data_IF_448733689574
#
_entry.id   IF_448733689574
#
_cell.length_a   1.000
_cell.length_b   1.000
_cell.length_c   1.000
_cell.angle_alpha   90.00
_cell.angle_beta   90.00
_cell.angle_gamma   90.00
#
_symmetry.space_group_name_H-M   'P 1'
#
loop_
_entity.id
_entity.type
_entity.pdbx_description
1 polymer ?
#
# COMPACT_ATOMS: atom_id res chain seq x y z
N UNK A 1 25.76 74.05 -42.21
CA UNK A 1 25.83 72.80 -41.78
C UNK A 1 25.81 72.85 -40.15
N UNK A 2 26.11 74.31 -39.48
CA UNK A 2 25.78 74.29 -37.97
C UNK A 2 23.92 74.15 -37.87
N UNK A 3 23.04 74.71 -38.53
CA UNK A 3 21.89 74.80 -38.46
C UNK A 3 21.77 73.42 -37.77
N UNK A 4 21.77 72.18 -38.97
CA UNK A 4 21.54 71.12 -38.97
C UNK A 4 21.57 70.23 -37.61
N UNK A 5 22.91 70.69 -37.16
CA UNK A 5 23.72 70.11 -36.51
C UNK A 5 23.02 70.17 -34.88
N UNK A 6 23.06 71.27 -34.92
CA UNK A 6 22.02 72.09 -33.59
C UNK A 6 20.32 71.41 -33.55
N UNK A 7 19.70 70.97 -34.86
CA UNK A 7 18.51 70.57 -34.47
C UNK A 7 18.58 68.84 -34.39
N UNK A 8 19.50 68.27 -34.84
CA UNK A 8 20.15 67.03 -34.76
C UNK A 8 20.28 66.64 -33.11
N UNK A 9 20.99 67.75 -32.51
CA UNK A 9 21.11 67.44 -30.94
C UNK A 9 19.64 67.73 -30.41
N UNK A 10 19.09 68.68 -30.36
CA UNK A 10 17.77 68.85 -30.19
C UNK A 10 16.65 68.14 -30.53
N UNK A 11 16.87 67.47 -31.38
CA UNK A 11 15.89 66.00 -31.62
C UNK A 11 16.61 64.79 -30.99
N UNK A 12 17.97 64.76 -30.49
CA UNK A 12 18.52 63.61 -29.94
C UNK A 12 18.32 63.59 -28.36
N UNK A 13 17.90 65.08 -28.01
CA UNK A 13 17.47 65.62 -26.60
C UNK A 13 16.07 64.92 -26.00
N UNK A 14 15.01 65.38 -27.40
CA UNK A 14 14.14 65.17 -27.17
C UNK A 14 13.25 63.26 -26.69
N UNK A 15 14.17 62.75 -28.03
CA UNK A 15 14.01 61.56 -28.18
C UNK A 15 14.52 60.33 -26.56
N UNK A 16 15.80 61.16 -26.00
CA UNK A 16 16.20 60.84 -25.04
C UNK A 16 14.92 60.80 -24.10
N UNK A 17 14.60 62.53 -23.94
CA UNK A 17 13.47 62.49 -22.70
C UNK A 17 12.79 61.70 -22.62
N UNK A 18 11.80 61.84 -24.04
CA UNK A 18 10.75 60.55 -24.26
C UNK A 18 10.52 59.07 -23.85
N UNK A 19 12.28 58.40 -24.34
CA UNK A 19 12.54 57.53 -23.34
C UNK A 19 12.47 57.29 -22.26
N UNK A 20 13.32 58.20 -21.75
CA UNK A 20 13.25 58.22 -20.24
C UNK A 20 11.55 58.56 -19.68
N UNK A 21 11.25 58.90 -20.18
CA UNK A 21 9.64 59.58 -19.39
C UNK A 21 8.64 58.29 -19.63
N UNK A 22 9.38 57.61 -21.16
CA UNK A 22 8.39 56.52 -21.43
C UNK A 22 8.66 55.13 -20.30
N UNK A 23 10.29 54.64 -20.27
CA UNK A 23 11.19 53.77 -19.72
C UNK A 23 10.68 54.11 -17.84
N UNK A 24 10.46 55.12 -17.63
CA UNK A 24 10.00 55.39 -15.99
C UNK A 24 8.14 55.05 -15.86
N UNK A 25 7.29 55.37 -16.59
CA UNK A 25 5.93 54.70 -16.80
C UNK A 25 6.29 52.95 -17.07
N UNK A 26 6.72 52.48 -17.30
CA UNK A 26 7.22 51.31 -17.57
C UNK A 26 7.42 50.50 -16.09
N UNK A 27 8.68 51.46 -15.41
CA UNK A 27 9.12 50.76 -14.36
C UNK A 27 7.56 50.65 -13.25
N UNK A 28 7.00 52.08 -13.72
CA UNK A 28 5.81 52.16 -12.56
C UNK A 28 4.66 51.14 -12.08
N UNK A 29 4.51 50.84 -13.68
CA UNK A 29 3.57 49.59 -14.14
C UNK A 29 4.26 48.40 -13.79
N UNK A 30 5.25 47.74 -13.78
CA UNK A 30 6.28 46.94 -13.44
C UNK A 30 5.81 46.64 -11.75
N UNK A 31 6.03 47.51 -11.07
CA UNK A 31 6.01 47.89 -9.58
C UNK A 31 4.79 47.64 -9.18
N UNK A 32 3.90 48.28 -9.96
CA UNK A 32 2.00 48.19 -9.21
C UNK A 32 2.09 46.93 -9.71
N UNK A 33 2.30 46.00 -10.63
CA UNK A 33 2.14 44.81 -11.34
C UNK A 33 2.95 43.64 -10.27
N UNK A 34 4.09 43.91 -9.61
CA UNK A 34 4.65 43.11 -8.32
C UNK A 34 4.03 43.39 -7.63
N UNK A 35 3.63 44.06 -7.16
CA UNK A 35 2.65 44.46 -6.08
C UNK A 35 1.56 43.49 -5.74
N UNK A 36 0.77 43.57 -6.79
CA UNK A 36 -0.04 42.92 -7.38
C UNK A 36 0.03 41.36 -7.25
N UNK A 37 0.84 40.86 -7.58
CA UNK A 37 1.43 39.51 -7.96
C UNK A 37 1.78 39.33 -6.30
N UNK A 38 2.31 39.54 -5.72
CA UNK A 38 2.54 39.55 -4.40
C UNK A 38 1.47 39.29 -3.47
N UNK A 39 0.38 40.33 -3.27
CA UNK A 39 -0.68 40.14 -2.58
C UNK A 39 -1.45 38.97 -3.12
N UNK A 40 -1.68 38.57 -4.64
CA UNK A 40 -1.86 37.62 -5.06
C UNK A 40 -1.34 35.87 -4.54
N UNK A 41 0.10 35.97 -4.42
CA UNK A 41 0.65 35.25 -4.12
C UNK A 41 0.32 34.77 -2.55
N UNK A 42 0.26 36.08 -1.71
CA UNK A 42 -0.08 36.05 -0.22
C UNK A 42 -1.50 35.30 0.11
N UNK A 43 -2.05 35.83 -1.41
CA UNK A 43 -3.73 34.90 -0.83
C UNK A 43 -3.97 33.51 -1.24
N UNK A 44 -3.14 33.37 -2.64
CA UNK A 44 -2.98 31.55 -2.53
C UNK A 44 -2.04 30.52 -1.33
N UNK A 45 -1.13 31.17 -0.60
CA UNK A 45 -0.95 31.11 0.66
C UNK A 45 -1.96 30.34 1.78
N UNK A 46 -2.52 31.23 2.07
CA UNK A 46 -3.52 31.47 2.94
C UNK A 46 -5.12 30.49 2.30
N UNK A 47 -5.01 30.11 1.05
CA UNK A 47 -5.99 29.16 0.90
C UNK A 47 -5.59 27.75 0.32
N UNK A 48 -4.10 27.80 0.72
CA UNK A 48 -3.51 26.71 0.88
C UNK A 48 -3.83 25.85 2.08
N UNK A 49 -3.01 26.78 3.04
CA UNK A 49 -3.72 26.77 4.52
C UNK A 49 -5.31 26.63 4.96
N UNK A 50 -6.37 27.17 4.39
CA UNK A 50 -7.42 26.53 4.50
C UNK A 50 -7.92 25.42 4.10
N UNK A 51 -7.50 24.98 2.76
CA UNK A 51 -7.50 23.77 2.41
C UNK A 51 -6.98 22.72 3.10
N UNK A 52 -6.20 22.96 3.53
CA UNK A 52 -5.14 21.96 4.47
C UNK A 52 -6.19 21.76 5.99
N UNK A 53 -6.59 22.75 6.30
CA UNK A 53 -7.77 23.02 7.62
C UNK A 53 -9.12 22.08 7.47
N UNK A 54 -9.46 22.36 6.09
CA UNK A 54 -11.13 21.65 5.88
C UNK A 54 -10.31 20.00 5.47
N UNK A 55 -9.36 19.85 4.72
CA UNK A 55 -8.88 18.54 4.84
C UNK A 55 -8.55 17.42 6.71
N UNK A 56 -8.34 18.43 7.19
CA UNK A 56 -8.06 17.65 8.87
C UNK A 56 -9.44 17.54 9.36
N UNK A 57 -10.43 18.64 8.99
CA UNK A 57 -11.83 18.40 9.44
C UNK A 57 -13.22 17.19 8.93
N UNK A 58 -12.83 16.54 7.80
CA UNK A 58 -13.37 16.24 6.69
C UNK A 58 -12.95 14.56 7.82
N UNK A 59 -11.50 14.42 7.90
CA UNK A 59 -11.15 13.43 8.16
C UNK A 59 -11.86 13.19 9.88
N UNK A 60 -11.64 14.23 10.79
CA UNK A 60 -12.10 14.42 11.96
C UNK A 60 -14.25 13.71 12.12
N UNK A 61 -14.40 14.00 10.80
CA UNK A 61 -15.54 14.12 10.25
C UNK A 61 -15.85 12.59 10.18
N UNK A 62 -15.05 12.01 9.66
CA UNK A 62 -15.19 10.50 9.08
C UNK A 62 -14.84 9.53 10.30
N UNK A 63 -14.04 9.86 11.30
CA UNK A 63 -14.00 9.34 12.32
C UNK A 63 -15.14 9.24 13.04
N UNK A 64 -15.29 10.81 13.47
CA UNK A 64 -16.82 10.53 14.37
C UNK A 64 -17.83 9.74 13.34
N UNK A 65 -17.89 9.96 12.31
CA UNK A 65 -19.07 9.19 12.03
C UNK A 65 -19.59 7.76 12.22
N UNK A 66 -17.89 6.95 12.04
CA UNK A 66 -17.41 5.89 12.72
C UNK A 66 -18.01 5.65 13.88
N UNK A 67 -17.60 6.61 15.38
CA UNK A 67 -18.20 6.36 16.74
C UNK A 67 -19.52 6.52 16.56
N UNK A 68 -19.99 7.60 16.13
CA UNK A 68 -21.69 7.39 16.06
C UNK A 68 -21.83 6.05 15.58
N UNK A 69 -21.80 5.26 14.55
CA UNK A 69 -21.64 4.25 13.97
C UNK A 69 -22.06 3.00 15.13
N UNK A 70 -20.89 2.27 15.42
CA UNK A 70 -20.38 1.70 16.55
C UNK A 70 -21.69 2.12 17.74
N UNK A 71 -21.65 3.41 17.89
CA UNK A 71 -22.44 3.65 19.53
C UNK A 71 -24.41 3.06 19.30
N UNK A 72 -24.33 3.43 18.05
CA UNK A 72 -25.98 2.88 17.45
C UNK A 72 -25.97 1.31 17.63
N UNK A 73 -24.88 0.73 17.47
CA UNK A 73 -24.84 -0.94 17.04
C UNK A 73 -25.23 -1.48 18.10
N UNK A 74 -24.08 -0.95 19.18
CA UNK A 74 -24.37 -0.77 20.81
C UNK A 74 -25.36 -0.75 21.43
N UNK A 75 -26.06 0.24 20.86
CA UNK A 75 -27.50 0.71 21.20
C UNK A 75 -28.23 -0.65 20.83
N UNK A 76 -28.23 -0.93 19.62
CA UNK A 76 -29.11 -1.77 19.43
C UNK A 76 -29.18 -2.83 19.84
N UNK A 77 -27.70 -3.61 20.18
CA UNK A 77 -28.05 -5.23 20.60
C UNK A 77 -28.17 -4.69 22.36
N UNK A 78 -28.08 -3.85 22.94
CA UNK A 78 -28.32 -3.53 24.16
C UNK A 78 -29.64 -3.32 24.38
N UNK A 79 -30.50 -2.70 23.09
CA UNK A 79 -32.38 -2.68 23.41
C UNK A 79 -32.69 -4.64 23.01
N UNK A 80 -32.04 -4.85 22.53
CA UNK A 80 -32.35 -6.19 21.92
C UNK A 80 -32.38 -7.60 23.06
N UNK A 81 -31.13 -7.36 24.02
CA UNK A 81 -31.12 -7.63 24.86
C UNK A 81 -31.75 -7.21 25.91
N UNK A 82 -32.00 -6.46 26.44
CA UNK A 82 -33.19 -5.88 27.34
C UNK A 82 -34.92 -6.74 26.97
N UNK A 83 -35.10 -6.50 25.29
CA UNK A 83 -35.66 -7.18 25.29
C UNK A 83 -36.11 -8.38 25.42
N UNK A 84 -35.59 -9.59 25.12
CA UNK A 84 -34.73 -10.90 25.69
C UNK A 84 -35.17 -10.64 26.89
N UNK A 85 -34.63 -9.92 27.72
CA UNK A 85 -34.35 -10.18 29.79
C UNK A 85 -36.00 -9.95 29.96
N UNK A 86 -36.80 -8.81 29.65
CA UNK A 86 -38.04 -8.38 29.62
C UNK A 86 -39.20 -10.10 29.61
N UNK A 87 -38.79 -10.16 28.23
CA UNK A 87 -39.93 -11.27 27.51
C UNK A 87 -39.15 -12.68 28.68
N UNK A 88 -38.26 -13.15 28.99
CA UNK A 88 -38.10 -14.28 29.74
C UNK A 88 -38.36 -13.58 31.25
N UNK A 89 -38.39 -12.02 31.62
CA UNK A 89 -38.90 -12.60 33.17
C UNK A 89 -39.95 -12.05 33.07
N UNK A 90 -40.94 -11.50 32.07
CA UNK A 90 -42.81 -11.77 31.81
C UNK A 90 -43.12 -12.95 32.23
N UNK A 91 -42.27 -14.07 31.46
CA UNK A 91 -42.73 -15.50 31.59
C UNK A 91 -42.57 -16.58 32.44
N UNK A 92 -41.33 -15.82 32.98
CA UNK A 92 -41.21 -16.71 34.48
C UNK A 92 -41.93 -15.79 35.85
N UNK A 93 -42.30 -14.71 35.33
CA UNK A 93 -43.26 -14.20 36.28
C UNK A 93 -44.88 -14.72 36.23
N UNK A 94 -45.34 -14.56 34.86
CA UNK A 94 -46.41 -15.40 34.77
C UNK A 94 -46.58 -17.07 35.47
N UNK A 95 -45.63 -17.93 35.54
CA UNK A 95 -45.67 -19.00 35.46
C UNK A 95 -45.46 -18.66 37.16
N UNK A 96 -44.36 -18.40 37.61
CA UNK A 96 -44.56 -18.33 39.49
C UNK A 96 -45.83 -17.81 39.32
N UNK A 97 -46.70 -16.94 39.36
CA UNK A 97 -47.89 -16.32 39.73
C UNK A 97 -48.77 -17.62 39.54
N UNK A 98 -49.14 -18.50 38.37
CA UNK A 98 -49.43 -18.85 38.40
C UNK A 98 -49.43 -20.36 39.20
N UNK A 99 -48.24 -20.89 39.34
CA UNK A 99 -47.43 -21.71 40.38
C UNK A 99 -47.99 -21.29 41.86
N UNK A 100 -47.79 -20.27 42.49
CA UNK A 100 -48.24 -19.72 43.50
C UNK A 100 -49.66 -19.12 43.69
N UNK A 101 -50.71 -19.33 43.14
CA UNK A 101 -52.14 -18.63 42.68
C UNK A 101 -52.29 -17.67 43.43
N UNK A 102 -51.39 -16.45 43.01
CA UNK A 102 -51.42 -15.00 43.47
C UNK A 102 -51.46 -13.88 42.24
N UNK A 103 -52.41 -13.21 42.32
CA UNK A 103 -52.45 -11.84 40.76
C UNK A 103 -51.31 -10.95 40.91
N UNK A 104 -50.76 -10.59 42.03
CA UNK A 104 -50.04 -9.49 42.23
C UNK A 104 -48.79 -9.58 43.29
N UNK A 105 -46.98 -9.54 42.40
CA UNK A 105 -45.90 -9.88 43.55
C UNK A 105 -46.60 -8.27 44.28
N UNK A 106 -46.88 -7.50 43.99
CA UNK A 106 -47.17 -6.10 44.87
C UNK A 106 -47.99 -6.01 45.76
N UNK A 107 -47.70 -6.01 46.89
CA UNK A 107 -49.07 -6.39 47.90
C UNK A 107 -50.11 -5.61 48.00
N UNK A 108 -49.94 -3.81 47.41
CA UNK A 108 -51.05 -2.95 47.23
C UNK A 108 -52.11 -3.32 45.92
N UNK A 109 -51.70 -4.29 44.73
CA UNK A 109 -52.69 -4.41 43.70
C UNK A 109 -53.14 -5.96 44.02
N UNK A 110 -52.90 -6.60 44.74
CA UNK A 110 -53.65 -7.65 45.65
C UNK A 110 -55.08 -7.62 46.07
N UNK A 111 -56.27 -7.72 45.47
CA UNK A 111 -57.50 -7.55 45.99
C UNK A 111 -58.19 -8.63 47.14
N UNK A 112 -57.59 -9.49 47.53
CA UNK A 112 -58.35 -11.03 48.14
C UNK A 112 -57.22 -10.89 49.83
N UNK A 113 -57.39 -11.24 50.94
CA UNK A 113 -56.51 -11.24 51.98
C UNK A 113 -55.91 -12.82 52.13
N UNK A 114 -56.59 -13.87 51.15
CA UNK A 114 -56.19 -15.10 50.62
C UNK A 114 -54.74 -15.06 50.26
N UNK A 115 -55.04 -14.10 49.31
CA UNK A 115 -53.22 -14.32 48.19
C UNK A 115 -52.96 -13.27 49.18
N UNK A 116 -53.07 -11.91 49.60
CA UNK A 116 -51.73 -10.86 50.41
C UNK A 116 -51.01 -12.58 51.21
N UNK A 117 -51.84 -13.13 52.04
CA UNK A 117 -51.71 -14.26 53.30
C UNK A 117 -50.65 -15.05 52.63
N UNK A 118 -50.66 -15.56 51.64
CA UNK A 118 -50.06 -16.54 50.47
C UNK A 118 -48.74 -15.57 50.10
N UNK A 119 -48.48 -14.54 49.67
CA UNK A 119 -47.51 -13.66 49.51
C UNK A 119 -46.94 -13.50 50.54
N UNK A 120 -47.35 -13.47 52.03
CA UNK A 120 -46.72 -13.54 53.44
C UNK A 120 -46.00 -14.58 54.04
N UNK A 121 -46.54 -15.40 53.66
CA UNK A 121 -46.31 -17.14 53.87
C UNK A 121 -45.08 -17.36 52.90
N UNK A 122 -45.26 -17.04 51.60
CA UNK A 122 -43.78 -17.19 50.55
C UNK A 122 -42.97 -16.61 51.05
N UNK A 123 -43.19 -14.85 51.27
CA UNK A 123 -41.87 -14.07 51.76
C UNK A 123 -40.91 -14.74 52.96
N UNK A 124 -42.05 -15.00 53.96
CA UNK A 124 -41.55 -15.59 55.06
C UNK A 124 -40.48 -16.75 55.02
N UNK A 125 -40.99 -17.56 53.94
CA UNK A 125 -40.07 -18.83 53.33
C UNK A 125 -38.55 -18.64 52.66
N UNK A 126 -39.03 -16.96 51.87
CA UNK A 126 -37.86 -17.26 51.06
C UNK A 126 -36.89 -16.54 51.93
N UNK A 127 -37.03 -15.83 53.41
CA UNK A 127 -36.35 -15.33 54.67
C UNK A 127 -36.21 -16.15 55.29
N UNK A 128 -36.78 -17.32 55.65
CA UNK A 128 -36.07 -18.08 56.07
C UNK A 128 -34.96 -19.30 55.30
N UNK A 129 -34.95 -19.50 54.32
CA UNK A 129 -34.00 -19.94 53.56
C UNK A 129 -32.70 -19.21 52.72
N UNK A 130 -32.45 -18.34 53.19
CA UNK A 130 -31.85 -17.30 53.54
C UNK A 130 -30.95 -17.57 52.30
N UNK A 131 -31.43 -17.33 51.35
CA UNK A 131 -31.55 -17.02 49.42
C UNK A 131 -30.44 -15.89 49.51
N UNK A 132 -29.33 -15.99 48.87
CA UNK A 132 -28.27 -14.91 48.21
C UNK A 132 -28.72 -14.16 47.22
N UNK A 133 -28.93 -12.65 47.45
CA UNK A 133 -29.19 -11.51 46.56
C UNK A 133 -28.54 -11.69 45.06
N UNK A 134 -26.90 -12.19 45.38
CA UNK A 134 -26.21 -11.83 44.56
C UNK A 134 -26.54 -13.21 43.46
N UNK A 135 -26.61 -12.33 41.72
CA UNK A 135 -27.14 -13.42 40.82
C UNK A 135 -26.34 -14.17 40.41
N UNK A 136 -24.82 -13.84 40.36
CA UNK A 136 -24.15 -15.18 40.11
C UNK A 136 -24.17 -16.25 41.17
N UNK A 137 -24.17 -15.97 41.91
CA UNK A 137 -24.43 -16.95 43.33
C UNK A 137 -25.71 -18.20 43.08
N UNK A 138 -26.71 -17.16 42.91
CA UNK A 138 -27.78 -17.65 42.75
C UNK A 138 -28.32 -18.93 41.48
N UNK A 139 -27.48 -18.40 40.33
CA UNK A 139 -27.42 -18.98 38.90
C UNK A 139 -26.49 -20.51 39.27
N UNK A 140 -25.52 -20.12 40.13
CA UNK A 140 -24.74 -21.43 40.64
C UNK A 140 -25.20 -22.35 41.19
N UNK A 141 -26.50 -22.30 42.20
CA UNK A 141 -27.44 -22.93 42.73
C UNK A 141 -28.28 -23.59 42.35
N UNK A 142 -28.72 -22.66 41.58
CA UNK A 142 -30.10 -23.09 40.69
C UNK A 142 -29.16 -24.31 39.70
N UNK A 143 -28.01 -23.95 38.77
CA UNK A 143 -27.22 -25.02 38.02
C UNK A 143 -27.11 -25.89 38.93
N UNK A 144 -26.35 -25.98 40.21
CA UNK A 144 -26.31 -27.60 40.99
C UNK A 144 -27.14 -28.37 41.54
N UNK A 145 -28.84 -27.38 41.91
CA UNK A 145 -30.17 -28.26 41.81
C UNK A 145 -30.86 -28.71 40.41
N UNK A 146 -30.77 -28.41 39.41
CA UNK A 146 -30.65 -28.81 38.01
C UNK A 146 -30.06 -30.14 37.91
N UNK A 147 -28.42 -29.88 38.21
CA UNK A 147 -27.58 -30.99 38.00
C UNK A 147 -27.82 -32.35 39.37
N UNK A 148 -28.18 -31.86 39.92
CA UNK A 148 -28.97 -33.30 41.02
C UNK A 148 -30.26 -33.67 40.89
N UNK A 149 -30.96 -32.90 39.72
CA UNK A 149 -32.45 -32.84 39.26
C UNK A 149 -31.84 -34.20 37.83
N UNK A 150 -31.36 -33.69 37.08
CA UNK A 150 -30.63 -34.25 36.05
C UNK A 150 -30.22 -35.81 36.82
N UNK A 151 -29.50 -35.62 37.53
CA UNK A 151 -28.92 -37.03 38.09
C UNK A 151 -29.81 -38.24 38.83
N UNK A 152 -31.14 -37.44 39.30
CA UNK A 152 -32.32 -38.00 39.98
C UNK A 152 -32.92 -38.88 39.10
N UNK A 153 -33.31 -39.03 37.80
CA UNK A 153 -33.87 -39.51 36.05
C UNK A 153 -33.00 -41.03 36.02
N UNK A 154 -31.64 -40.94 36.11
CA UNK A 154 -31.21 -42.21 36.16
C UNK A 154 -29.50 -42.34 37.25
N UNK A 155 -30.00 -43.30 38.40
CA UNK A 155 -28.72 -43.77 39.19
C UNK A 155 -27.43 -43.46 38.86
N UNK A 156 -26.66 -42.07 39.54
CA UNK A 156 -25.50 -41.65 39.00
C UNK A 156 -25.36 -41.85 40.32
N UNK A 157 -24.32 -42.41 40.21
CA UNK A 157 -23.00 -42.91 41.85
C UNK A 157 -22.70 -41.35 41.98
N UNK A 158 -21.90 -41.27 43.08
CA UNK A 158 -20.91 -40.49 43.44
C UNK A 158 -19.98 -40.02 42.45
N UNK A 159 -19.41 -41.00 41.73
CA UNK A 159 -18.03 -40.82 40.90
C UNK A 159 -18.59 -40.39 39.40
N UNK A 160 -20.01 -39.69 39.16
CA UNK A 160 -20.77 -39.19 37.81
C UNK A 160 -20.67 -37.50 38.12
N UNK A 161 -20.45 -37.23 39.80
CA UNK A 161 -20.49 -35.59 40.35
C UNK A 161 -19.63 -35.93 39.85
N UNK A 162 -17.97 -36.65 40.23
CA UNK A 162 -16.48 -36.19 40.36
C UNK A 162 -16.12 -36.51 38.57
N UNK A 163 -16.89 -37.46 37.92
CA UNK A 163 -16.48 -36.91 36.31
C UNK A 163 -16.41 -35.30 35.51
N UNK A 164 -17.96 -34.83 36.27
CA UNK A 164 -18.32 -33.53 35.65
C UNK A 164 -17.54 -33.02 36.09
N UNK A 165 -17.48 -32.96 37.46
CA UNK A 165 -15.97 -31.96 37.98
C UNK A 165 -15.12 -31.76 37.38
N UNK A 166 -14.59 -32.84 36.87
CA UNK A 166 -13.11 -33.10 36.27
C UNK A 166 -13.33 -32.79 34.79
N UNK A 167 -14.21 -33.05 34.21
CA UNK A 167 -14.91 -32.31 32.72
C UNK A 167 -15.12 -31.05 32.51
N UNK A 168 -15.52 -30.09 34.10
CA UNK A 168 -15.65 -28.84 33.94
C UNK A 168 -13.59 -28.30 34.16
N UNK A 169 -12.99 -29.07 35.04
CA UNK A 169 -11.74 -28.61 35.04
C UNK A 169 -11.15 -28.60 33.71
N UNK A 170 -11.44 -29.41 33.04
CA UNK A 170 -10.91 -29.90 31.75
C UNK A 170 -10.91 -29.38 30.48
N UNK A 171 -12.43 -28.98 30.62
CA UNK A 171 -12.96 -27.74 29.81
C UNK A 171 -12.35 -26.08 30.02
N UNK A 172 -12.27 -25.90 31.58
CA UNK A 172 -11.53 -24.58 31.96
C UNK A 172 -10.03 -24.23 31.17
N UNK A 173 -9.56 -25.55 31.52
CA UNK A 173 -8.13 -25.81 30.44
C UNK A 173 -7.86 -25.95 29.56
N UNK A 174 -9.13 -26.30 28.77
CA UNK A 174 -8.74 -26.46 27.32
C UNK A 174 -9.38 -25.32 26.84
N UNK A 175 -10.34 -24.65 27.57
CA UNK A 175 -10.39 -22.62 27.20
C UNK A 175 -9.29 -22.26 27.17
N UNK A 176 -8.59 -21.87 28.22
CA UNK A 176 -7.54 -21.67 28.52
C UNK A 176 -6.06 -21.73 27.48
N UNK A 177 -5.99 -23.00 27.05
CA UNK A 177 -4.78 -23.34 26.12
C UNK A 177 -5.33 -22.91 25.17
N UNK A 178 -6.62 -23.07 24.49
CA UNK A 178 -7.05 -22.49 23.34
C UNK A 178 -7.17 -20.75 23.14
N UNK A 179 -7.06 -20.46 24.09
CA UNK A 179 -7.17 -18.38 24.50
C UNK A 179 -5.25 -18.10 24.12
N UNK A 180 -5.13 -18.75 24.90
CA UNK A 180 -2.92 -19.22 24.52
C UNK A 180 -2.98 -19.14 23.42
N UNK A 181 -3.44 -20.33 22.46
CA UNK A 181 -3.06 -20.62 21.13
C UNK A 181 -3.50 -19.46 20.27
N UNK A 182 -4.80 -18.60 20.26
CA UNK A 182 -4.93 -17.88 19.72
C UNK A 182 -4.32 -16.66 19.88
N UNK A 183 -3.80 -16.48 21.14
CA UNK A 183 -3.37 -15.14 21.21
C UNK A 183 -1.82 -15.19 20.68
N UNK A 184 -1.14 -16.47 20.52
CA UNK A 184 0.24 -16.86 20.28
C UNK A 184 -0.46 -16.55 18.67
N UNK A 185 -0.88 -17.31 17.78
CA UNK A 185 -1.47 -17.30 16.11
C UNK A 185 -1.67 -15.84 16.02
N UNK A 186 -2.70 -14.81 16.74
CA UNK A 186 -2.79 -13.59 16.08
C UNK A 186 -1.55 -12.58 15.88
N UNK A 187 -0.32 -12.92 17.48
CA UNK A 187 1.04 -12.25 17.90
C UNK A 187 1.89 -13.03 16.49
N UNK A 188 1.71 -14.06 16.40
CA UNK A 188 2.52 -14.50 14.92
C UNK A 188 1.95 -14.07 13.70
N UNK A 189 0.79 -13.79 13.54
CA UNK A 189 0.05 -13.49 12.18
C UNK A 189 0.54 -11.81 12.09
N UNK A 190 0.32 -11.01 13.17
CA UNK A 190 1.02 -9.67 13.32
C UNK A 190 2.17 -9.46 13.18
N UNK A 191 3.53 -10.40 13.51
CA UNK A 191 4.80 -10.31 12.97
C UNK A 191 5.00 -10.82 11.86
N UNK A 192 4.21 -11.76 11.10
CA UNK A 192 4.56 -12.24 9.32
C UNK A 192 4.09 -10.75 8.96
N UNK A 193 2.98 -10.35 9.19
CA UNK A 193 2.68 -9.10 8.14
C UNK A 193 3.51 -7.97 8.39
N UNK A 194 3.94 -7.24 9.62
CA UNK A 194 5.08 -6.50 9.74
C UNK A 194 6.69 -7.08 9.46
N UNK A 195 7.26 -8.34 9.11
CA UNK A 195 8.15 -8.65 8.53
C UNK A 195 7.94 -8.63 6.75
N UNK A 196 6.29 -8.90 6.48
CA UNK A 196 5.85 -9.16 5.42
C UNK A 196 6.37 -7.84 4.74
N UNK A 197 5.90 -6.52 5.07
CA UNK A 197 6.12 -4.80 5.36
C UNK A 197 6.92 -4.22 4.81
N UNK A 198 8.37 -4.67 6.05
CA UNK A 198 9.55 -4.39 5.68
C UNK A 198 10.37 -4.88 5.23
N UNK A 199 10.12 -5.84 4.25
CA UNK A 199 10.25 -6.44 3.03
C UNK A 199 9.93 -5.52 1.54
N UNK A 200 8.29 -5.82 1.42
CA UNK A 200 7.83 -5.06 0.64
C UNK A 200 7.76 -3.89 -0.17
N UNK A 201 7.73 -2.77 1.23
CA UNK A 201 8.30 -1.47 1.33
C UNK A 201 9.30 -1.03 0.59
N UNK A 202 10.64 -1.48 1.07
CA UNK A 202 12.06 -1.08 -0.06
C UNK A 202 12.24 -1.68 -1.30
N UNK A 203 11.66 -2.93 -1.21
CA UNK A 203 11.46 -3.86 -2.54
C UNK A 203 10.83 -2.97 -3.85
N UNK A 204 9.22 -2.21 -3.34
CA UNK A 204 8.77 -1.69 -3.90
C UNK A 204 9.21 -0.12 -5.07
N UNK A 205 9.80 0.38 -3.60
CA UNK A 205 10.75 1.99 -4.06
C UNK A 205 11.71 1.50 -4.61
N UNK A 206 12.32 0.14 -4.70
CA UNK A 206 13.63 -0.25 -5.55
C UNK A 206 13.35 -0.19 -7.14
N UNK A 207 12.11 -1.30 -7.15
CA UNK A 207 11.09 -1.37 -8.18
C UNK A 207 10.75 0.08 -8.88
N UNK A 208 9.96 1.01 -8.42
CA UNK A 208 9.91 1.80 -8.62
C UNK A 208 11.03 3.14 -9.25
N UNK A 209 12.00 3.03 -8.96
CA UNK A 209 13.45 3.82 -8.65
C UNK A 209 13.59 3.16 -10.30
N UNK A 210 14.00 1.79 -10.62
CA UNK A 210 14.08 1.23 -11.47
C UNK A 210 13.45 1.39 -12.72
N UNK A 211 11.85 1.63 -12.69
CA UNK A 211 10.53 2.05 -13.78
C UNK A 211 10.69 3.14 -14.17
N UNK A 212 11.83 4.44 -13.22
CA UNK A 212 11.82 5.66 -13.51
C UNK A 212 12.87 5.77 -14.58
N UNK A 213 13.73 5.37 -14.05
CA UNK A 213 15.08 5.04 -15.07
C UNK A 213 14.91 4.24 -16.42
N UNK A 214 14.06 2.88 -16.13
CA UNK A 214 13.70 2.14 -17.26
C UNK A 214 12.87 3.16 -18.20
N UNK A 215 12.02 3.97 -17.69
CA UNK A 215 11.19 5.25 -18.63
C UNK A 215 11.86 5.99 -18.95
N UNK A 216 12.53 6.83 -18.63
CA UNK A 216 13.78 7.57 -19.19
C UNK A 216 14.72 7.23 -19.99
N UNK A 217 15.00 5.97 -20.42
CA UNK A 217 15.81 5.44 -20.77
C UNK A 217 14.42 4.90 -22.41
N UNK A 218 13.76 4.26 -22.43
CA UNK A 218 12.46 4.07 -23.54
C UNK A 218 12.08 5.11 -23.72
N UNK A 219 12.32 6.48 -23.04
CA UNK A 219 11.42 8.13 -23.80
C UNK A 219 12.91 8.27 -24.88
N UNK A 220 14.11 8.30 -24.74
CA UNK A 220 15.14 8.05 -25.64
C UNK A 220 14.59 7.65 -26.79
N UNK A 221 14.42 6.32 -26.67
CA UNK A 221 13.82 5.28 -28.01
C UNK A 221 12.77 5.58 -29.03
N UNK A 222 12.04 7.03 -28.26
CA UNK A 222 10.33 7.52 -28.49
C UNK A 222 9.35 6.14 -28.39
N UNK A 223 10.10 5.23 -27.57
CA UNK A 223 9.04 4.26 -26.99
C UNK A 223 8.96 4.07 -25.54
N UNK A 224 7.55 3.50 -25.01
CA UNK A 224 7.14 3.24 -23.46
C UNK A 224 7.53 2.32 -22.90
N UNK A 225 8.55 2.40 -21.54
CA UNK A 225 8.54 1.12 -21.01
C UNK A 225 7.99 1.21 -19.40
N UNK A 226 7.71 -0.01 -18.60
CA UNK A 226 7.04 0.78 -17.00
C UNK A 226 7.65 -0.84 -16.59
N UNK A 227 8.26 -1.01 -15.62
CA UNK A 227 8.84 -1.80 -14.77
C UNK A 227 7.57 -1.85 -13.44
N UNK A 228 6.86 -3.27 -13.50
CA UNK A 228 5.90 -3.37 -11.98
C UNK A 228 6.26 -4.55 -11.34
N UNK A 229 6.26 -4.41 -9.79
CA UNK A 229 6.07 -5.33 -8.88
C UNK A 229 4.71 -5.95 -9.08
N UNK A 230 4.93 -7.53 -9.32
CA UNK A 230 3.88 -8.42 -9.67
C UNK A 230 3.50 -8.90 -8.00
N UNK A 231 2.55 -7.96 -7.29
CA UNK A 231 1.95 -8.81 -6.36
C UNK A 231 1.17 -9.85 -6.12
N UNK A 232 0.84 -10.79 -5.56
CA UNK A 232 -0.15 -11.70 -5.99
C UNK A 232 -1.31 -11.47 -5.06
N UNK A 233 -2.74 -11.96 -5.39
CA UNK A 233 -3.77 -12.13 -4.80
C UNK A 233 -3.57 -12.04 -3.34
N UNK A 234 -2.37 -13.39 -3.02
CA UNK A 234 -2.24 -13.44 -1.52
C UNK A 234 -1.21 -13.45 -1.20
N UNK A 235 -1.10 -11.96 -0.23
CA UNK A 235 0.10 -11.64 -0.11
C UNK A 235 1.55 -12.28 0.61
N UNK A 236 0.92 -13.31 1.50
CA UNK A 236 1.55 -14.18 2.08
C UNK A 236 2.73 -15.26 1.05
N UNK A 237 2.04 -15.46 -0.36
CA UNK A 237 2.97 -16.25 -1.36
C UNK A 237 4.38 -15.95 -1.59
N UNK A 238 5.34 -16.06 -0.95
CA UNK A 238 6.37 -15.30 -1.73
C UNK A 238 6.92 -15.79 -3.07
N UNK A 239 6.23 -17.09 -3.49
CA UNK A 239 7.00 -18.03 -4.59
C UNK A 239 6.39 -16.98 -5.86
N UNK A 240 5.19 -16.68 -5.54
CA UNK A 240 4.63 -16.02 -6.83
C UNK A 240 4.68 -14.27 -7.19
N UNK A 241 5.41 -13.92 -5.98
CA UNK A 241 6.07 -12.49 -6.49
C UNK A 241 6.94 -12.33 -7.47
N UNK A 242 7.13 -11.04 -8.45
CA UNK A 242 7.63 -11.42 -9.63
C UNK A 242 7.96 -10.04 -10.12
N UNK A 243 8.38 -9.66 -11.19
CA UNK A 243 8.93 -8.76 -11.71
C UNK A 243 8.08 -8.88 -12.98
N UNK A 244 7.14 -8.12 -13.25
CA UNK A 244 6.67 -7.63 -14.75
C UNK A 244 6.91 -6.32 -15.98
N UNK A 245 7.70 -6.74 -16.78
CA UNK A 245 8.14 -5.40 -17.60
C UNK A 245 7.21 -5.20 -18.25
N UNK A 246 6.68 -4.39 -18.82
CA UNK A 246 5.74 -3.71 -19.64
C UNK A 246 6.23 -2.91 -20.87
N UNK A 247 6.41 -2.97 -22.28
CA UNK A 247 6.79 -2.22 -23.45
C UNK A 247 5.72 -2.19 -24.55
N UNK A 248 5.88 -1.09 -25.15
CA UNK A 248 4.97 -0.23 -26.17
C UNK A 248 6.22 0.12 -27.24
N UNK A 249 6.36 -0.28 -27.99
CA UNK A 249 7.25 -0.20 -29.48
C UNK A 249 6.58 1.26 -30.09
N UNK A 250 5.67 1.09 -30.51
CA UNK A 250 4.70 1.54 -31.74
C UNK A 250 3.86 2.58 -31.32
N UNK A 251 3.86 4.03 -31.59
CA UNK A 251 2.98 4.86 -31.11
C UNK A 251 0.79 3.81 -31.02
N UNK A 252 0.18 3.09 -32.14
CA UNK A 252 -0.45 2.56 -32.06
C UNK A 252 -0.86 1.34 -31.64
N UNK A 253 0.15 0.94 -30.71
CA UNK A 253 -0.04 -0.83 -30.13
C UNK A 253 0.09 -0.30 -28.82
N UNK A 254 -0.55 -1.52 -28.11
CA UNK A 254 -1.11 -1.36 -26.37
C UNK A 254 0.51 -1.46 -25.63
N UNK A 255 0.48 -0.85 -23.87
CA UNK A 255 1.48 -1.74 -23.76
C UNK A 255 0.98 -3.22 -23.01
N UNK A 256 2.47 -3.38 -24.09
CA UNK A 256 1.83 -5.40 -23.46
C UNK A 256 2.99 -5.84 -22.33
N UNK A 257 3.18 -7.12 -21.65
CA UNK A 257 4.02 -7.04 -20.70
C UNK A 257 5.25 -8.38 -21.85
N UNK A 258 6.16 -8.18 -21.65
CA UNK A 258 7.00 -8.83 -22.22
C UNK A 258 7.44 -9.96 -22.07
N UNK A 259 7.16 -10.89 -23.24
CA UNK A 259 7.11 -12.51 -23.50
C UNK A 259 7.36 -12.89 -24.81
N UNK A 260 7.53 -13.82 -24.48
CA UNK A 260 8.68 -14.52 -25.74
C UNK A 260 7.60 -14.91 -26.99
N UNK A 261 6.46 -14.55 -26.90
CA UNK A 261 5.39 -14.95 -27.99
C UNK A 261 5.09 -13.14 -28.45
N UNK A 262 4.81 -12.65 -28.05
CA UNK A 262 4.15 -11.04 -28.39
C UNK A 262 5.77 -9.90 -29.05
N UNK A 263 6.79 -10.43 -28.61
CA UNK A 263 7.89 -9.10 -29.10
C UNK A 263 8.74 -9.68 -30.42
N UNK A 264 8.99 -9.17 -31.07
CA UNK A 264 10.15 -9.27 -31.61
C UNK A 264 11.69 -10.06 -31.20
N UNK A 265 12.69 -10.80 -31.51
CA UNK A 265 13.53 -10.64 -31.07
C UNK A 265 14.72 -9.24 -30.38
N UNK A 266 14.47 -8.32 -31.33
CA UNK A 266 15.12 -7.57 -31.17
C UNK A 266 14.71 -6.26 -30.11
N UNK A 267 13.14 -6.35 -30.34
CA UNK A 267 12.84 -5.45 -29.06
C UNK A 267 12.64 -6.18 -28.05
N UNK A 268 12.92 -7.55 -27.67
CA UNK A 268 13.02 -8.02 -26.48
C UNK A 268 14.58 -7.78 -25.82
N UNK A 269 15.48 -7.94 -27.24
CA UNK A 269 16.79 -7.69 -26.57
C UNK A 269 17.03 -6.17 -25.99
N UNK A 270 16.65 -5.07 -26.94
CA UNK A 270 16.42 -3.89 -26.72
C UNK A 270 15.89 -3.62 -25.55
N UNK A 271 14.83 -4.08 -24.98
CA UNK A 271 13.99 -3.95 -23.70
C UNK A 271 14.85 -4.68 -22.31
N UNK A 272 15.46 -5.81 -22.81
CA UNK A 272 16.27 -6.85 -21.37
C UNK A 272 17.68 -5.78 -21.32
N UNK A 273 18.60 -4.83 -22.40
CA UNK A 273 19.63 -4.10 -22.29
C UNK A 273 18.92 -3.30 -21.58
N UNK A 274 18.00 -2.24 -21.72
CA UNK A 274 17.49 -1.00 -21.34
C UNK A 274 17.68 -0.90 -19.31
N UNK A 275 16.60 -2.69 -19.60
CA UNK A 275 16.27 -3.15 -18.23
C UNK A 275 17.66 -2.72 -17.28
N UNK A 276 18.95 -3.77 -18.09
CA UNK A 276 19.98 -3.90 -17.65
C UNK A 276 20.69 -2.95 -16.58
N UNK A 277 20.55 -2.18 -17.94
CA UNK A 277 21.24 -0.31 -17.71
C UNK A 277 20.44 0.73 -16.50
N UNK A 278 18.99 0.49 -16.03
CA UNK A 278 18.43 1.00 -15.32
C UNK A 278 18.66 0.36 -14.18
N UNK A 279 18.80 -1.38 -13.63
CA UNK A 279 19.53 -1.40 -12.78
C UNK A 279 20.78 -1.06 -12.21
N UNK A 280 22.01 -0.91 -13.47
CA UNK A 280 23.13 -0.55 -13.13
C UNK A 280 22.83 1.00 -12.51
N UNK A 281 22.37 1.81 -12.38
CA UNK A 281 22.11 3.36 -11.91
C UNK A 281 22.13 3.06 -10.60
N UNK A 282 21.66 2.01 -10.23
CA UNK A 282 21.13 1.86 -8.86
C UNK A 282 22.14 0.88 -7.93
N UNK A 283 23.14 0.36 -8.35
CA UNK A 283 24.02 -0.95 -8.25
C UNK A 283 25.47 -0.53 -8.92
N UNK A 284 25.95 0.22 -8.37
CA UNK A 284 27.44 1.16 -8.31
C UNK A 284 28.45 -0.27 -8.39
N UNK A 285 29.08 -0.65 -9.18
CA UNK A 285 30.29 -1.40 -9.30
C UNK A 285 31.59 -1.14 -10.02
N UNK A 286 32.42 -1.90 -9.72
CA UNK A 286 33.65 -0.78 -10.02
C UNK A 286 34.08 -1.78 -11.42
N UNK A 287 34.02 -2.20 -11.97
CA UNK A 287 33.83 -2.70 -13.57
C UNK A 287 32.61 -3.51 -14.46
N UNK A 288 32.51 -3.28 -15.14
CA UNK A 288 30.83 -3.98 -16.47
C UNK A 288 31.67 -4.62 -17.21
N UNK A 289 31.79 -5.60 -17.14
CA UNK A 289 31.91 -6.78 -18.35
C UNK A 289 30.65 -7.17 -19.05
N UNK A 290 30.66 -6.62 -20.42
CA UNK A 290 29.48 -6.29 -21.15
C UNK A 290 30.02 -7.50 -22.94
N UNK A 291 29.11 -8.46 -23.20
CA UNK A 291 29.71 -9.43 -24.23
C UNK A 291 28.37 -9.64 -25.24
N UNK A 292 28.63 -9.54 -26.83
CA UNK A 292 27.59 -9.76 -27.60
C UNK A 292 26.43 -9.21 -27.59
N UNK A 293 26.40 -8.41 -26.87
CA UNK A 293 24.59 -7.65 -26.33
C UNK A 293 24.03 -6.94 -27.75
N UNK A 294 25.15 -6.56 -28.97
CA UNK A 294 23.98 -5.93 -29.76
C UNK A 294 23.59 -7.54 -30.94
N UNK A 295 23.79 -7.87 -30.58
CA UNK A 295 23.32 -9.60 -31.24
C UNK A 295 21.87 -9.35 -31.51
N UNK A 296 21.29 -9.21 -32.89
CA UNK A 296 19.47 -9.22 -33.01
C UNK A 296 18.97 -7.88 -32.81
N UNK A 297 19.82 -7.22 -32.85
CA UNK A 297 19.47 -5.73 -32.90
C UNK A 297 19.87 -5.22 -34.14
N UNK A 298 18.74 -4.45 -34.24
CA UNK A 298 18.74 -3.48 -35.96
C UNK A 298 19.67 -2.59 -35.46
N UNK A 299 20.78 -1.76 -36.37
CA UNK A 299 21.83 -0.83 -36.79
C UNK A 299 21.46 0.38 -35.95
N UNK A 300 19.60 0.60 -36.31
CA UNK A 300 19.32 2.12 -35.15
C UNK A 300 18.96 2.43 -33.79
N UNK A 301 18.59 1.03 -33.18
CA UNK A 301 18.31 0.53 -31.85
C UNK A 301 19.71 0.85 -31.16
N UNK A 302 20.34 -0.44 -31.87
CA UNK A 302 22.32 -0.59 -31.74
C UNK A 302 22.76 0.43 -31.26
N UNK A 303 22.93 1.68 -32.38
CA UNK A 303 23.32 3.10 -31.81
C UNK A 303 22.90 3.81 -30.57
N UNK A 304 21.76 3.86 -30.66
CA UNK A 304 21.06 4.54 -29.56
C UNK A 304 21.28 3.80 -27.96
N UNK A 305 21.38 2.69 -27.78
CA UNK A 305 21.38 1.87 -26.56
C UNK A 305 22.61 2.22 -26.50
N UNK A 306 23.83 1.97 -27.23
CA UNK A 306 25.18 2.13 -27.12
C UNK A 306 25.47 4.02 -26.65
N UNK A 307 25.00 4.59 -27.50
CA UNK A 307 24.98 6.09 -27.04
C UNK A 307 24.61 6.11 -25.30
N UNK A 308 23.30 5.65 -25.25
CA UNK A 308 23.13 5.75 -23.17
C UNK A 308 23.77 5.19 -23.06
N UNK A 309 24.59 3.74 -23.35
CA UNK A 309 25.30 3.37 -22.01
C UNK A 309 26.24 4.41 -21.96
N UNK A 310 27.11 4.52 -23.08
CA UNK A 310 28.21 5.52 -23.03
C UNK A 310 27.68 6.81 -21.93
N UNK A 311 27.02 7.62 -22.49
CA UNK A 311 26.60 8.76 -21.79
C UNK A 311 26.30 7.92 -19.83
N UNK A 312 25.84 7.02 -19.77
CA UNK A 312 25.56 7.09 -18.22
C UNK A 312 26.68 6.51 -17.69
N UNK A 313 27.58 5.55 -18.59
CA UNK A 313 29.56 5.58 -17.95
C UNK A 313 30.12 7.28 -17.97
N UNK A 314 29.84 7.85 -18.67
CA UNK A 314 30.23 9.47 -19.05
C UNK A 314 29.76 10.63 -17.94
N UNK A 315 28.67 9.93 -17.51
CA UNK A 315 27.91 10.81 -16.11
C UNK A 315 28.99 10.52 -14.84
N UNK A 316 28.81 9.47 -14.58
CA UNK A 316 29.80 9.64 -13.25
C UNK A 316 31.42 10.21 -12.99
N UNK A 317 31.33 11.10 -12.95
CA UNK A 317 32.55 11.55 -12.08
C UNK A 317 33.17 11.03 -11.34
N UNK A 318 33.66 9.98 -11.47
CA UNK A 318 35.29 9.66 -10.45
C UNK A 318 35.76 8.57 -11.00
N UNK A 319 37.22 8.41 -10.58
CA UNK A 319 38.01 8.05 -11.71
C UNK A 319 38.45 6.26 -11.75
N UNK A 320 38.21 5.63 -13.11
CA UNK A 320 38.43 4.65 -12.92
C UNK A 320 37.36 3.39 -13.33
N UNK A 321 36.32 3.13 -13.36
CA UNK A 321 35.64 2.41 -14.63
C UNK A 321 35.94 2.01 -15.63
N UNK A 322 37.34 1.18 -15.92
CA UNK A 322 37.43 0.53 -17.07
C UNK A 322 36.06 -0.12 -17.61
N UNK A 323 35.90 0.36 -18.69
CA UNK A 323 34.73 -0.91 -19.17
C UNK A 323 35.49 -1.78 -20.64
N UNK A 324 36.14 -2.75 -20.52
CA UNK A 324 36.55 -3.68 -21.34
C UNK A 324 35.33 -4.08 -22.49
N UNK A 325 35.14 -3.36 -23.49
CA UNK A 325 34.79 -3.90 -24.45
C UNK A 325 35.32 -4.93 -25.35
N UNK A 326 35.26 -6.04 -25.55
CA UNK A 326 35.66 -6.99 -27.19
C UNK A 326 35.92 -5.83 -28.13
N UNK A 327 37.20 -6.37 -28.67
CA UNK A 327 37.17 -5.64 -29.91
C UNK A 327 36.91 -6.19 -31.09
N UNK A 328 35.52 -5.98 -31.59
CA UNK A 328 34.78 -7.06 -33.01
C UNK A 328 36.15 -6.36 -34.08
N UNK A 329 36.74 -7.28 -34.76
CA UNK A 329 36.96 -7.67 -35.84
C UNK A 329 36.06 -7.26 -36.93
N UNK A 330 36.58 -5.81 -37.70
CA UNK A 330 36.13 -5.65 -39.16
C UNK A 330 36.58 -3.99 -39.21
N UNK A 331 37.86 -4.05 -38.82
CA UNK A 331 37.94 -2.04 -39.36
C UNK A 331 38.60 -2.55 -40.66
N UNK A 332 37.26 -2.41 -41.79
CA UNK A 332 37.66 -1.89 -43.27
C UNK A 332 38.44 -0.34 -43.24
N UNK A 333 39.99 -0.50 -43.35
CA UNK A 333 40.37 0.32 -43.18
C UNK A 333 40.75 1.10 -44.90
N UNK A 334 39.68 2.54 -44.50
CA UNK A 334 39.66 3.60 -45.47
C UNK A 334 41.48 3.88 -45.67
N UNK A 335 41.97 3.55 -47.03
CA UNK A 335 43.70 4.29 -47.01
C UNK A 335 43.49 5.33 -48.26
N UNK A 336 44.15 6.27 -47.73
CA UNK A 336 44.14 7.43 -48.95
C UNK A 336 45.41 7.18 -49.55
N UNK A 337 45.51 7.29 -50.66
CA UNK A 337 46.37 7.34 -51.78
C UNK A 337 47.60 8.02 -51.58
N UNK A 338 48.41 7.41 -51.71
CA UNK A 338 50.24 7.72 -52.98
C UNK A 338 51.47 7.02 -52.76
N UNK A 339 51.65 6.12 -53.67
CA UNK A 339 53.02 6.21 -54.59
C UNK A 339 54.31 5.96 -53.71
N UNK A 340 54.56 4.77 -54.04
CA UNK A 340 55.76 4.38 -54.80
C UNK A 340 55.97 2.65 -54.84
N UNK A 341 57.05 2.50 -55.58
CA UNK A 341 57.26 0.98 -56.69
C UNK A 341 58.18 -0.28 -56.10
N UNK A 342 58.22 -0.81 -56.53
CA UNK A 342 57.92 -2.25 -56.53
C UNK A 342 59.39 -3.20 -56.38
N UNK A 343 58.53 -4.31 -55.78
CA UNK A 343 59.32 -5.61 -55.91
C UNK A 343 58.38 -7.03 -56.12
N UNK A 344 58.96 -8.01 -57.05
CA UNK A 344 58.14 -8.94 -57.01
C UNK A 344 58.34 -10.66 -56.26
N UNK A 345 57.63 -11.14 -55.88
CA UNK A 345 57.59 -12.74 -55.83
C UNK A 345 56.69 -13.30 -55.48
N UNK A 346 55.34 -14.16 -56.39
CA UNK A 346 56.30 -15.81 -56.96
C UNK A 346 55.75 -16.15 -55.76
N UNK A 347 54.84 -17.03 -55.08
CA UNK A 347 54.91 -18.87 -55.19
C UNK A 347 53.29 -19.21 -55.31
N UNK A 348 52.51 -19.65 -56.11
CA UNK A 348 51.71 -20.65 -55.73
C UNK A 348 52.59 -22.11 -54.75
N UNK A 349 51.58 -22.83 -54.40
CA UNK A 349 51.31 -24.20 -54.58
C UNK A 349 50.26 -24.39 -53.66
N UNK A 350 49.44 -24.93 -54.78
CA UNK A 350 48.11 -25.93 -54.19
C UNK A 350 48.66 -27.04 -53.08
N UNK A 351 47.69 -27.63 -52.81
CA UNK A 351 46.86 -28.73 -52.67
C UNK A 351 46.23 -29.18 -51.22
N UNK A 352 45.04 -29.60 -51.66
CA UNK A 352 43.51 -30.61 -51.00
C UNK A 352 43.85 -30.91 -50.10
N UNK A 353 42.22 -30.87 -49.46
CA UNK A 353 41.08 -31.42 -48.91
C UNK A 353 41.95 -33.36 -48.97
N UNK A 354 41.54 -33.96 -47.98
CA UNK A 354 40.09 -34.72 -47.95
C UNK A 354 40.16 -34.67 -46.54
N UNK A 355 38.78 -35.10 -46.10
CA UNK A 355 37.50 -35.53 -46.64
C UNK A 355 36.44 -34.99 -45.68
#
# INVERSE_FOLDING_TARGET
>A
MENGRRDFERQKKICKQNALERNEQLVKAVEKCSKKLLELATGTDVVAEEEAQLYVHQEKLEVLASEIRLLKEALTELAEAYQQADGAFQRCNEHFMEVCEISSIDPSKLRSTREKRKLQELAETFEKEDITRDSEALELQITQEIAKLQVSGVVGTENDVVRHREALSDKERIEAELQEKMQAMNNNAAQLSAKLDAWKNPVSQLVDKISENFKKFFTQLECIGEVKLNVPEREYDMEQYGIDIYVKFRENAELRRLDDKSQSGGERSVSTMLYMLALQELCPVPFRCVDEINQGMDPRNERKVFEMMLDILASEGSPGQDTVLPADSETSARTPLQREGPRRNHLQLTARRPR
#
